data_IF_607209160709
#
_entry.id   IF_607209160709
#
_cell.length_a   1.000
_cell.length_b   1.000
_cell.length_c   1.000
_cell.angle_alpha   90.00
_cell.angle_beta   90.00
_cell.angle_gamma   90.00
#
_symmetry.space_group_name_H-M   'P 1'
#
loop_
_entity.id
_entity.type
_entity.pdbx_description
1 polymer ?
#
# COMPACT_ATOMS: atom_id res chain seq x y z
N UNK A 1 32.49 19.56 9.89
CA UNK A 1 31.97 18.22 8.68
C UNK A 1 30.64 18.58 7.81
N UNK A 2 31.31 19.19 6.73
CA UNK A 2 30.05 19.72 5.45
C UNK A 2 28.56 18.52 5.70
N UNK A 3 27.83 18.96 6.54
CA UNK A 3 26.37 18.44 5.93
C UNK A 3 25.92 18.59 4.54
N UNK A 4 25.80 17.67 3.71
CA UNK A 4 25.49 17.28 2.53
C UNK A 4 23.85 17.61 2.65
N UNK A 5 23.49 18.75 1.95
CA UNK A 5 22.26 19.06 2.23
C UNK A 5 21.43 18.30 1.41
N UNK A 6 20.23 17.61 1.88
CA UNK A 6 19.66 16.58 1.97
C UNK A 6 18.49 17.03 0.70
N UNK A 7 19.30 16.43 -0.60
CA UNK A 7 18.30 17.11 -1.82
C UNK A 7 16.74 16.14 -2.38
N UNK A 8 15.96 16.47 -2.96
CA UNK A 8 14.51 16.44 -3.66
C UNK A 8 14.79 14.26 -3.33
N UNK A 9 15.76 13.87 -4.09
CA UNK A 9 16.03 12.86 -3.96
C UNK A 9 16.42 11.96 -2.73
N UNK A 10 17.12 12.25 -1.85
CA UNK A 10 17.59 11.89 -0.69
C UNK A 10 15.60 11.64 -0.07
N UNK A 11 14.65 13.03 0.06
CA UNK A 11 13.42 12.79 0.76
C UNK A 11 12.77 11.75 0.09
N UNK A 12 12.49 11.60 -1.24
CA UNK A 12 11.43 10.64 -1.89
C UNK A 12 12.23 9.22 -1.20
N UNK A 13 13.51 8.92 -1.46
CA UNK A 13 13.94 8.04 -1.20
C UNK A 13 14.13 7.63 0.38
N UNK A 14 14.16 8.43 0.91
CA UNK A 14 14.14 8.38 2.28
C UNK A 14 12.81 7.52 2.83
N UNK A 15 11.51 8.74 2.09
CA UNK A 15 9.93 8.29 2.64
C UNK A 15 9.66 6.86 2.07
N UNK A 16 10.21 6.52 0.79
CA UNK A 16 9.74 4.95 0.51
C UNK A 16 10.52 3.77 1.40
N UNK A 17 12.07 4.19 1.83
CA UNK A 17 12.77 3.41 2.40
C UNK A 17 12.32 3.15 4.31
N UNK A 18 11.94 4.74 4.60
CA UNK A 18 11.36 4.82 5.61
C UNK A 18 9.99 3.94 6.26
N UNK A 19 9.27 4.01 5.25
CA UNK A 19 8.02 3.12 5.08
C UNK A 19 8.24 2.16 5.26
N UNK A 20 9.42 1.11 4.55
CA UNK A 20 9.29 -0.13 4.61
C UNK A 20 10.63 -0.62 5.68
N UNK A 21 11.27 0.58 6.42
CA UNK A 21 11.87 0.27 7.58
C UNK A 21 10.89 0.05 8.89
N UNK A 22 9.76 1.40 8.99
CA UNK A 22 8.91 1.73 10.13
C UNK A 22 8.40 0.28 10.52
N UNK A 23 8.07 -0.08 8.80
CA UNK A 23 7.33 -1.88 8.89
C UNK A 23 7.68 -2.74 9.69
N UNK A 24 8.95 -3.24 8.99
CA UNK A 24 9.93 -3.99 9.13
C UNK A 24 10.20 -4.03 10.92
N UNK A 25 10.14 -2.69 11.29
CA UNK A 25 10.73 -2.50 13.07
C UNK A 25 9.57 -3.04 13.52
N UNK A 26 8.38 -2.35 13.31
CA UNK A 26 6.53 -2.51 14.08
C UNK A 26 6.33 -3.75 14.32
N UNK A 27 6.59 -4.68 12.81
CA UNK A 27 6.19 -6.22 13.05
C UNK A 27 6.81 -7.00 13.76
N UNK A 28 7.78 -6.94 14.41
CA UNK A 28 8.74 -7.14 15.21
C UNK A 28 7.86 -7.75 16.73
N UNK A 29 6.75 -6.48 17.20
CA UNK A 29 6.29 -6.10 18.26
C UNK A 29 4.55 -5.83 18.01
N UNK A 30 4.07 -6.67 16.75
CA UNK A 30 3.12 -6.07 16.68
C UNK A 30 1.98 -6.81 17.25
N UNK A 31 0.55 -6.06 17.79
CA UNK A 31 -0.39 -6.86 18.45
C UNK A 31 0.25 -7.03 20.13
N UNK A 32 1.28 -6.64 20.52
CA UNK A 32 1.96 -6.52 22.04
C UNK A 32 1.62 -4.87 22.40
N UNK A 33 1.10 -5.37 23.67
CA UNK A 33 1.30 -3.73 24.75
C UNK A 33 2.48 -3.07 24.50
N UNK A 34 2.35 -1.78 24.48
CA UNK A 34 3.99 -1.10 24.62
C UNK A 34 4.87 -1.68 25.99
N UNK A 35 4.60 -1.92 26.75
CA UNK A 35 5.05 -2.32 28.20
C UNK A 35 5.54 -3.80 28.32
N UNK A 36 5.53 -4.61 27.61
CA UNK A 36 5.78 -5.88 27.24
C UNK A 36 6.85 -6.26 26.16
N UNK A 37 7.34 -5.71 25.65
CA UNK A 37 8.62 -5.40 24.79
C UNK A 37 9.75 -4.34 24.80
N UNK A 38 11.26 -4.62 25.04
CA UNK A 38 12.25 -3.96 25.04
C UNK A 38 12.22 -2.90 23.56
N UNK A 39 12.46 -1.85 23.95
CA UNK A 39 12.43 -0.21 22.44
C UNK A 39 13.53 -1.31 21.45
N UNK A 40 12.64 -1.48 20.37
CA UNK A 40 13.00 -1.53 19.26
C UNK A 40 14.22 -0.52 18.54
N UNK A 41 15.03 -1.35 18.56
CA UNK A 41 15.83 -0.41 18.26
C UNK A 41 17.08 -0.89 16.60
N UNK A 42 16.41 -2.44 16.29
CA UNK A 42 17.20 -2.82 15.30
C UNK A 42 16.12 -3.75 14.54
N UNK A 43 16.59 -3.44 13.24
CA UNK A 43 15.59 -4.88 12.58
C UNK A 43 16.03 -6.02 13.21
N UNK A 44 15.57 -6.51 14.51
CA UNK A 44 15.85 -7.41 14.58
C UNK A 44 14.09 -8.95 14.34
N UNK A 45 13.32 -8.64 13.41
CA UNK A 45 12.46 -10.01 13.08
C UNK A 45 11.69 -10.40 14.14
N UNK A 46 11.25 -11.99 13.91
CA UNK A 46 10.46 -12.22 14.70
C UNK A 46 8.82 -11.89 14.82
N UNK A 47 8.49 -11.25 15.94
CA UNK A 47 6.70 -11.30 15.72
C UNK A 47 6.30 -12.43 15.47
N UNK A 48 4.44 -12.22 15.42
CA UNK A 48 3.44 -12.86 14.97
C UNK A 48 4.08 -13.86 13.81
N UNK A 49 4.46 -13.55 12.81
CA UNK A 49 4.87 -13.74 11.59
C UNK A 49 6.40 -14.59 11.52
N UNK A 50 7.01 -14.70 12.48
CA UNK A 50 8.87 -15.05 12.75
C UNK A 50 9.39 -14.64 11.48
N UNK A 51 9.34 -13.75 11.57
CA UNK A 51 10.00 -12.61 10.14
C UNK A 51 11.30 -12.52 10.31
N UNK A 52 12.10 -12.66 9.20
CA UNK A 52 13.53 -12.35 9.20
C UNK A 52 13.88 -10.84 9.27
N UNK A 53 15.33 -10.24 10.27
CA UNK A 53 15.84 -9.19 9.87
C UNK A 53 15.26 -8.36 8.36
N UNK A 54 14.69 -7.74 8.85
CA UNK A 54 14.14 -6.50 7.76
C UNK A 54 13.08 -6.58 6.49
N UNK A 55 12.60 -7.97 6.61
CA UNK A 55 11.24 -8.38 6.32
C UNK A 55 10.11 -7.57 6.71
N UNK A 56 9.07 -6.90 5.49
CA UNK A 56 8.35 -6.11 5.83
C UNK A 56 6.86 -6.73 5.22
N UNK A 57 6.05 -6.33 6.06
CA UNK A 57 4.35 -6.77 5.68
C UNK A 57 4.01 -6.62 4.55
N UNK A 58 2.19 -6.32 5.24
CA UNK A 58 1.42 -5.97 3.86
C UNK A 58 1.46 -4.22 3.33
N UNK A 59 2.15 -3.44 4.92
CA UNK A 59 2.45 -2.19 4.47
C UNK A 59 2.92 -2.01 3.40
N UNK A 60 4.13 -2.13 3.24
CA UNK A 60 5.59 -2.30 2.11
C UNK A 60 5.18 -2.69 1.01
N UNK A 61 4.80 -4.30 0.97
CA UNK A 61 4.10 -5.51 -0.09
C UNK A 61 2.91 -4.62 -1.22
N UNK A 62 2.01 -3.48 -0.42
CA UNK A 62 1.14 -2.87 -1.10
C UNK A 62 1.64 -1.47 -1.46
N UNK A 63 2.44 -0.35 -0.55
CA UNK A 63 3.11 0.62 -1.07
C UNK A 63 3.87 0.22 -2.61
N UNK A 64 4.55 -0.88 -2.18
CA UNK A 64 5.65 -1.28 -3.16
C UNK A 64 4.57 -1.61 -5.16
N UNK A 65 3.35 -2.21 -4.38
CA UNK A 65 2.49 -2.55 -5.72
C UNK A 65 2.10 -0.86 -6.33
N UNK A 66 1.67 -0.31 -4.78
CA UNK A 66 0.87 1.41 -5.51
C UNK A 66 2.06 1.91 -6.50
N UNK A 67 3.10 1.87 -5.79
CA UNK A 67 3.93 2.74 -6.37
C UNK A 67 4.40 2.27 -8.16
N UNK A 68 4.14 1.32 -8.43
CA UNK A 68 4.39 0.18 -9.67
C UNK A 68 3.38 0.36 -10.39
N UNK A 69 1.93 0.77 -9.84
CA UNK A 69 0.99 1.09 -10.65
C UNK A 69 1.01 2.63 -10.90
N UNK A 70 0.95 3.43 -9.90
CA UNK A 70 1.62 4.82 -10.28
C UNK A 70 2.40 5.48 -11.51
N UNK A 71 3.45 4.69 -11.60
CA UNK A 71 4.41 4.22 -12.63
C UNK A 71 4.21 4.07 -13.95
N UNK A 72 2.85 3.49 -14.20
CA UNK A 72 2.29 3.03 -15.31
C UNK A 72 3.11 1.81 -16.10
N UNK A 73 4.31 1.15 -15.26
CA UNK A 73 5.60 0.05 -15.75
C UNK A 73 5.28 -0.99 -15.89
N UNK A 74 3.72 -1.71 -15.83
CA UNK A 74 3.20 -2.72 -16.08
C UNK A 74 2.66 -3.28 -17.21
N UNK A 75 1.87 -1.55 -18.40
CA UNK A 75 1.21 -1.44 -18.88
C UNK A 75 1.57 -0.65 -20.40
N UNK A 76 1.68 -1.72 -21.38
CA UNK A 76 2.25 -1.13 -22.78
C UNK A 76 0.42 -0.10 -23.10
N UNK A 77 -0.78 -0.12 -22.64
CA UNK A 77 -1.86 0.37 -22.74
C UNK A 77 -1.38 1.84 -21.36
N UNK A 78 -1.22 3.04 -22.04
CA UNK A 78 -1.43 4.38 -21.40
C UNK A 78 -3.02 4.85 -20.68
N UNK A 79 -4.02 4.22 -21.11
CA UNK A 79 -5.24 4.36 -20.90
C UNK A 79 -5.92 3.72 -19.90
N UNK A 80 -5.31 3.00 -18.94
CA UNK A 80 -5.22 2.34 -17.77
C UNK A 80 -5.19 3.12 -16.69
N UNK A 81 -6.66 3.53 -16.02
CA UNK A 81 -6.25 4.01 -14.64
C UNK A 81 -5.39 3.41 -14.17
N UNK A 82 -4.61 4.07 -13.02
CA UNK A 82 -3.57 3.98 -11.84
C UNK A 82 -4.31 2.78 -11.18
N UNK A 83 -5.80 3.26 -10.45
CA UNK A 83 -6.60 2.06 -9.44
C UNK A 83 -6.90 0.64 -10.32
N UNK A 84 -6.64 0.77 -11.71
CA UNK A 84 -6.88 -0.78 -11.67
C UNK A 84 -5.50 -1.43 -12.01
N UNK A 85 -4.50 -0.66 -12.13
CA UNK A 85 -3.41 -1.37 -12.43
C UNK A 85 -2.65 -2.03 -10.55
N UNK A 86 -3.31 -0.96 -9.77
CA UNK A 86 -2.99 -0.86 -8.02
C UNK A 86 -3.38 -2.27 -7.72
N UNK A 87 -4.88 -2.53 -8.42
CA UNK A 87 -5.65 -3.86 -7.43
C UNK A 87 -4.97 -5.05 -8.34
N UNK A 88 -4.83 -4.82 -9.54
CA UNK A 88 -4.20 -5.96 -10.53
C UNK A 88 -2.84 -6.24 -9.97
N UNK A 89 -2.23 -5.80 -9.31
CA UNK A 89 -0.87 -5.92 -8.34
C UNK A 89 -1.11 -6.20 -7.24
N UNK A 90 -2.39 -6.16 -6.07
CA UNK A 90 -2.59 -6.43 -5.18
C UNK A 90 -3.15 -8.01 -5.03
N UNK A 91 -3.87 -8.23 -6.52
CA UNK A 91 -4.30 -9.26 -6.61
C UNK A 91 -2.74 -10.11 -6.70
N UNK A 92 -1.96 -9.91 -7.47
CA UNK A 92 -1.00 -10.31 -7.98
C UNK A 92 0.06 -11.01 -6.51
N UNK A 93 -0.06 -9.98 -6.16
CA UNK A 93 0.46 -10.43 -4.39
C UNK A 93 -0.31 -11.23 -3.16
N UNK A 94 -1.50 -10.99 -3.49
CA UNK A 94 -2.35 -12.07 -2.20
C UNK A 94 -2.40 -13.25 -2.92
N UNK A 95 -2.17 -13.66 -4.34
CA UNK A 95 -2.11 -15.04 -5.32
C UNK A 95 -0.76 -15.68 -5.44
N UNK A 96 0.07 -14.87 -5.24
CA UNK A 96 1.71 -15.54 -5.60
C UNK A 96 2.53 -14.67 -4.53
N UNK A 97 1.98 -13.86 -3.75
CA UNK A 97 3.01 -13.54 -3.47
C UNK A 97 4.27 -12.21 -4.26
N UNK A 98 3.71 -11.65 -5.10
CA UNK A 98 4.52 -10.72 -5.74
C UNK A 98 4.91 -9.63 -4.88
N UNK A 99 6.02 -9.13 -4.58
CA UNK A 99 6.75 -7.98 -4.06
C UNK A 99 6.37 -7.97 -2.97
N UNK A 100 6.29 -9.30 -2.10
CA UNK A 100 6.28 -9.61 -0.87
C UNK A 100 7.75 -10.25 -0.34
N UNK A 101 7.98 -9.64 1.29
CA UNK A 101 9.05 -9.36 1.31
C UNK A 101 10.10 -11.22 1.95
N UNK A 102 8.67 -12.08 1.93
CA UNK A 102 8.76 -13.76 1.97
C UNK A 102 8.42 -14.13 0.97
N UNK A 103 7.86 -13.97 -0.10
CA UNK A 103 7.69 -14.85 -1.52
C UNK A 103 6.04 -15.20 -0.98
N UNK A 104 5.45 -14.76 -0.24
CA UNK A 104 3.94 -15.21 -0.38
C UNK A 104 3.17 -14.03 0.54
N UNK A 105 2.00 -13.71 -0.02
CA UNK A 105 0.72 -13.34 0.93
C UNK A 105 0.72 -13.57 2.49
N UNK A 106 1.28 -12.65 3.55
CA UNK A 106 0.57 -12.60 4.50
C UNK A 106 -0.16 -11.30 5.48
N UNK A 107 -0.31 -11.50 6.84
CA UNK A 107 -0.96 -10.12 7.23
C UNK A 107 -1.86 -9.52 6.58
N UNK A 108 -2.47 -9.65 5.65
CA UNK A 108 -3.54 -9.01 4.86
C UNK A 108 -4.96 -8.86 5.31
N UNK A 109 -5.15 -7.69 5.80
CA UNK A 109 -6.41 -6.60 6.67
C UNK A 109 -7.58 -7.36 5.87
N UNK A 110 -8.56 -7.41 6.90
CA UNK A 110 -9.88 -8.27 6.10
C UNK A 110 -10.55 -7.00 5.04
N UNK A 111 -10.32 -5.78 5.67
CA UNK A 111 -11.11 -5.00 4.70
C UNK A 111 -10.05 -5.02 3.16
N UNK A 112 -9.02 -5.08 2.92
CA UNK A 112 -8.41 -5.42 1.47
C UNK A 112 -8.54 -6.34 1.44
N UNK A 113 -8.16 -7.94 1.95
CA UNK A 113 -8.87 -8.72 1.44
C UNK A 113 -10.47 -9.00 0.67
N UNK A 114 -11.57 -8.49 1.39
CA UNK A 114 -12.65 -8.03 0.88
C UNK A 114 -12.75 -7.30 -0.35
N UNK A 115 -12.13 -6.31 -0.13
CA UNK A 115 -12.44 -5.44 -1.48
C UNK A 115 -11.50 -6.09 -2.94
N UNK A 116 -10.38 -6.88 -2.47
CA UNK A 116 -9.60 -8.13 -3.82
C UNK A 116 -10.62 -9.17 -4.04
N UNK A 117 -11.27 -9.97 -3.50
CA UNK A 117 -12.46 -10.83 -3.63
C UNK A 117 -13.52 -10.47 -4.56
N UNK A 118 -13.96 -9.30 -4.01
CA UNK A 118 -14.96 -8.33 -5.08
C UNK A 118 -14.50 -8.61 -6.49
N UNK A 119 -13.36 -7.59 -6.37
CA UNK A 119 -12.55 -6.88 -7.49
C UNK A 119 -12.31 -8.40 -8.56
N UNK A 120 -11.53 -9.33 -7.39
CA UNK A 120 -11.93 -11.08 -8.58
C UNK A 120 -12.69 -11.02 -8.82
N UNK A 121 -13.66 -11.01 -8.52
CA UNK A 121 -14.95 -11.50 -9.03
C UNK A 121 -15.51 -11.55 -9.92
N UNK A 122 -15.45 -9.61 -10.08
CA UNK A 122 -15.70 -9.09 -11.34
C UNK A 122 -14.55 -9.04 -12.68
N UNK A 123 -13.73 -9.09 -12.00
CA UNK A 123 -12.41 -8.69 -13.18
C UNK A 123 -12.59 -9.92 -14.06
N UNK A 124 -12.65 -11.15 -13.93
CA UNK A 124 -13.21 -12.49 -14.53
C UNK A 124 -14.34 -12.41 -15.20
N UNK A 125 -15.24 -11.49 -15.38
CA UNK A 125 -16.09 -11.55 -15.72
C UNK A 125 -15.94 -10.77 -16.82
N UNK A 126 -15.18 -9.72 -16.77
CA UNK A 126 -15.15 -8.18 -17.33
C UNK A 126 -14.15 -9.04 -18.60
N UNK A 127 -14.96 -8.65 -20.39
CA UNK A 127 -14.15 -8.99 -20.86
C UNK A 127 -13.33 -7.50 -21.82
N UNK A 128 -11.90 -7.21 -21.07
CA UNK A 128 -10.94 -6.15 -20.96
C UNK A 128 -10.73 -5.25 -21.94
N UNK A 129 -11.92 -4.87 -22.09
CA UNK A 129 -11.78 -3.22 -23.47
C UNK A 129 -12.11 -2.49 -22.77
N UNK A 130 -12.79 -2.17 -21.93
CA UNK A 130 -14.00 -1.05 -21.88
C UNK A 130 -13.87 -0.45 -19.59
N UNK A 131 -12.48 -1.12 -18.98
CA UNK A 131 -12.41 -0.55 -17.82
C UNK A 131 -12.22 0.88 -17.52
N UNK A 132 -13.25 0.90 -16.62
CA UNK A 132 -13.08 2.91 -16.07
C UNK A 132 -12.09 2.62 -14.15
N UNK A 133 -11.99 3.72 -13.85
CA UNK A 133 -11.69 3.77 -12.65
C UNK A 133 -12.41 3.41 -11.82
N UNK A 134 -13.87 3.87 -12.07
CA UNK A 134 -15.09 3.11 -11.07
C UNK A 134 -14.87 1.33 -10.60
N UNK A 135 -14.45 0.82 -12.23
CA UNK A 135 -14.46 -0.29 -11.78
C UNK A 135 -13.13 -0.95 -11.00
N UNK A 136 -12.57 -0.50 -10.32
CA UNK A 136 -11.24 -0.50 -9.36
C UNK A 136 -12.04 -0.17 -8.09
N UNK A 137 -13.17 0.70 -7.18
CA UNK A 137 -13.71 0.73 -6.25
C UNK A 137 -14.12 0.20 -5.68
N UNK A 138 -13.62 -1.08 -4.89
CA UNK A 138 -14.25 -2.07 -3.99
C UNK A 138 -14.36 -1.92 -2.19
N UNK A 139 -13.83 -0.52 -2.19
CA UNK A 139 -13.83 0.29 -0.55
C UNK A 139 -15.07 0.26 0.01
N UNK A 140 -15.29 0.04 1.28
CA UNK A 140 -16.61 -0.31 1.98
C UNK A 140 -16.16 1.13 2.45
N UNK A 141 -17.64 1.85 2.88
CA UNK A 141 -17.86 2.92 2.79
C UNK A 141 -18.50 2.79 4.58
N UNK A 142 -18.62 1.71 5.08
CA UNK A 142 -18.70 1.63 6.52
C UNK A 142 -17.78 2.27 7.30
N UNK A 143 -18.13 2.66 8.30
CA UNK A 143 -17.37 3.20 9.10
C UNK A 143 -16.54 2.55 10.34
N UNK A 144 -17.39 1.38 10.48
CA UNK A 144 -16.99 -0.10 10.23
C UNK A 144 -15.43 -1.12 10.23
N UNK A 145 -15.27 -0.06 9.03
CA UNK A 145 -14.62 -0.87 7.75
C UNK A 145 -13.18 0.15 8.01
N UNK A 146 -13.08 1.01 8.86
CA UNK A 146 -12.53 2.32 8.81
C UNK A 146 -10.98 1.77 9.45
N UNK A 147 -9.84 0.90 9.17
CA UNK A 147 -8.97 0.32 8.98
C UNK A 147 -7.69 1.46 8.51
N UNK A 148 -6.45 0.75 8.92
CA UNK A 148 -5.25 1.78 8.34
C UNK A 148 -4.71 1.64 6.77
N UNK A 149 -5.42 0.27 6.56
CA UNK A 149 -4.97 -0.19 5.14
C UNK A 149 -5.21 0.29 3.65
N UNK A 150 -5.75 1.81 3.98
CA UNK A 150 -5.60 2.77 2.64
C UNK A 150 -4.48 3.50 2.75
N UNK A 151 -3.63 4.04 4.48
CA UNK A 151 -3.14 4.83 4.84
C UNK A 151 -1.32 4.70 4.98
N UNK A 152 -1.62 3.38 5.25
CA UNK A 152 -0.47 2.66 5.31
C UNK A 152 0.62 2.89 4.14
N UNK A 153 -0.09 2.34 3.53
CA UNK A 153 0.63 2.14 1.86
C UNK A 153 0.86 3.39 1.01
N UNK A 154 0.59 4.94 1.32
CA UNK A 154 0.02 5.61 0.82
C UNK A 154 0.91 6.50 -0.15
N UNK A 155 2.27 6.34 0.47
CA UNK A 155 3.30 7.50 0.48
C UNK A 155 3.88 7.32 -0.99
N UNK A 156 3.60 6.30 -2.07
CA UNK A 156 4.00 6.97 -3.32
C UNK A 156 3.39 7.34 -4.19
N UNK A 157 2.32 8.21 -3.71
CA UNK A 157 0.91 9.27 -4.29
C UNK A 157 1.93 10.48 -4.30
N UNK A 158 1.65 11.19 -2.51
CA UNK A 158 2.22 12.27 -2.57
C UNK A 158 3.65 12.20 -3.41
N UNK A 159 4.33 11.37 -2.98
CA UNK A 159 5.85 11.18 -3.93
C UNK A 159 6.22 11.77 -5.35
N UNK A 160 5.01 11.02 -6.33
CA UNK A 160 5.12 11.34 -7.83
C UNK A 160 4.47 12.11 -7.58
N UNK A 161 3.62 13.26 -7.37
CA UNK A 161 2.53 13.91 -7.40
C UNK A 161 3.14 15.24 -6.55
N UNK A 162 4.75 15.23 -6.15
CA UNK A 162 4.67 16.16 -5.27
C UNK A 162 4.49 17.61 -5.71
N UNK A 163 5.04 17.47 -6.87
CA UNK A 163 4.67 19.44 -7.65
C UNK A 163 3.57 19.56 -8.08
N UNK A 164 2.24 18.80 -7.97
CA UNK A 164 0.87 18.98 -8.13
C UNK A 164 -0.10 18.36 -6.56
N UNK A 165 0.32 18.90 -5.47
CA UNK A 165 -0.65 18.48 -4.22
C UNK A 165 -1.88 18.52 -4.87
N UNK A 166 -3.11 19.35 -5.77
CA UNK A 166 -3.95 19.01 -6.09
C UNK A 166 -4.23 17.58 -6.61
N UNK A 167 -3.74 16.82 -7.52
CA UNK A 167 -3.44 16.17 -7.96
C UNK A 167 -3.14 15.11 -7.50
N UNK A 168 -2.17 15.31 -6.20
CA UNK A 168 -2.04 14.26 -4.95
C UNK A 168 -2.95 13.67 -4.23
N UNK A 169 -3.61 14.71 -3.34
CA UNK A 169 -4.80 14.75 -2.91
C UNK A 169 -6.17 14.28 -4.13
N UNK A 170 -6.14 13.87 -5.13
CA UNK A 170 -7.38 13.44 -6.00
C UNK A 170 -6.86 11.67 -5.62
N UNK A 171 -5.36 11.85 -6.26
CA UNK A 171 -5.02 9.97 -6.34
C UNK A 171 -4.88 9.38 -4.80
N UNK A 172 -4.64 10.33 -3.46
CA UNK A 172 -4.75 9.65 -2.54
C UNK A 172 -5.84 9.14 -2.26
N UNK A 173 -7.12 9.59 -2.61
CA UNK A 173 -8.76 9.00 -2.83
C UNK A 173 -8.69 8.07 -3.74
N UNK A 174 -8.25 8.10 -5.00
CA UNK A 174 -8.75 7.07 -5.96
C UNK A 174 -7.92 5.84 -5.50
N UNK A 175 -6.83 6.18 -4.53
CA UNK A 175 -6.18 4.79 -4.33
C UNK A 175 -6.76 4.36 -2.56
N UNK A 176 -7.13 5.26 -2.23
CA UNK A 176 -7.62 4.72 -1.06
C UNK A 176 -9.75 3.97 -1.27
N UNK A 177 -10.14 4.38 -2.14
CA UNK A 177 -11.35 3.74 -2.70
C UNK A 177 -11.33 2.27 -3.52
N UNK A 178 -10.01 2.24 -3.81
CA UNK A 178 -10.27 0.64 -4.11
C UNK A 178 -10.45 -0.35 -2.95
N UNK A 179 -10.31 -0.28 -1.61
CA UNK A 179 -9.87 -1.16 -0.54
C UNK A 179 -10.61 -0.56 0.16
N UNK A 180 -10.61 0.82 0.35
CA UNK A 180 -11.36 1.68 1.76
C UNK A 180 -12.31 2.87 1.41
N UNK A 181 -13.38 2.98 1.78
CA UNK A 181 -14.16 3.90 0.76
C UNK A 181 -14.59 4.75 2.38
N UNK A 182 -14.30 4.36 3.94
CA UNK A 182 -15.37 5.14 4.48
C UNK A 182 -15.03 6.66 4.42
N UNK A 183 -15.67 7.25 5.12
CA UNK A 183 -15.15 9.38 5.12
C UNK A 183 -14.14 9.09 6.08
N UNK A 184 -13.83 8.87 7.27
CA UNK A 184 -12.65 8.45 7.81
C UNK A 184 -11.15 8.50 7.21
N UNK A 185 -11.28 6.98 6.41
CA UNK A 185 -9.99 6.58 5.58
C UNK A 185 -9.86 7.67 4.02
N UNK A 186 -10.98 8.17 3.83
CA UNK A 186 -10.83 8.55 2.71
C UNK A 186 -10.02 10.78 3.24
N UNK A 187 -10.53 10.94 4.44
CA UNK A 187 -10.31 12.52 4.82
C UNK A 187 -8.63 11.97 5.62
N UNK A 188 -8.54 10.97 6.00
CA UNK A 188 -7.11 10.55 6.42
C UNK A 188 -6.08 10.15 5.17
N UNK A 189 -5.99 9.98 4.30
CA UNK A 189 -5.51 10.11 3.01
C UNK A 189 -5.54 11.07 2.45
N UNK A 190 -6.41 12.12 2.60
CA UNK A 190 -6.01 13.51 1.77
C UNK A 190 -5.32 14.45 2.42
#
# INVERSE_FOLDING_TARGET
MTVNSVNLSDRISGSLFGLLLCDSLGAAVEGQSPESFDQVKTLRGGGKFQLKPGQFTDDGSMALCLAIALLGSETDNPVIHPSIVQMNLYRRWYESGYLSSTGECFDIGMTVRAALNRFVSHYDQAKSDKLSSADAYYGSTSSHASGNGSLMRLAPVPLLYHRDPLNAMNETINSSKTTHASQLCLDSCR
#
